data_IF_456253286083
#
_entry.id   IF_456253286083
#
_cell.length_a   1.000
_cell.length_b   1.000
_cell.length_c   1.000
_cell.angle_alpha   90.00
_cell.angle_beta   90.00
_cell.angle_gamma   90.00
#
_symmetry.space_group_name_H-M   'P 1'
#
loop_
_entity.id
_entity.type
_entity.pdbx_description
1 polymer ?
#
# COMPACT_ATOMS: atom_id res chain seq x y z
N UNK A 1 15.19 -9.29 27.56
CA UNK A 1 13.92 -10.40 27.81
C UNK A 1 12.52 -10.28 27.80
N UNK A 2 12.05 -9.05 28.64
CA UNK A 2 10.69 -9.45 28.46
C UNK A 2 10.35 -8.97 27.36
N UNK A 3 11.10 -7.87 26.56
CA UNK A 3 10.09 -7.67 25.34
C UNK A 3 10.28 -8.70 24.33
N UNK A 4 11.48 -9.48 24.27
CA UNK A 4 11.34 -10.33 23.25
C UNK A 4 10.39 -11.45 23.40
N UNK A 5 9.81 -11.88 25.07
CA UNK A 5 8.83 -12.60 25.15
C UNK A 5 7.76 -12.35 25.05
N UNK A 6 7.25 -10.96 25.55
CA UNK A 6 6.38 -10.63 25.04
C UNK A 6 5.58 -10.50 23.18
N UNK A 7 6.59 -10.27 22.84
CA UNK A 7 6.71 -10.38 20.78
C UNK A 7 6.53 -11.71 20.70
N UNK A 8 6.84 -13.02 21.21
CA UNK A 8 6.87 -14.26 20.40
C UNK A 8 5.47 -14.96 21.27
N UNK A 9 4.83 -14.13 22.20
CA UNK A 9 3.39 -14.20 22.66
C UNK A 9 2.60 -13.60 22.53
N UNK A 10 2.50 -12.51 21.32
CA UNK A 10 1.04 -11.52 21.28
C UNK A 10 0.18 -12.50 20.17
N UNK A 11 -0.70 -12.36 20.85
CA UNK A 11 -1.85 -13.05 19.75
C UNK A 11 -2.40 -12.01 18.87
N UNK A 12 -2.69 -12.35 17.65
CA UNK A 12 -3.16 -11.59 16.52
C UNK A 12 -4.83 -12.04 16.54
N UNK A 13 -5.42 -11.10 16.21
CA UNK A 13 -6.93 -11.81 16.25
C UNK A 13 -7.19 -12.16 14.90
N UNK A 14 -7.27 -13.56 15.28
CA UNK A 14 -7.15 -14.27 13.54
C UNK A 14 -8.37 -15.50 13.71
N UNK A 15 -9.30 -14.95 12.67
CA UNK A 15 -10.49 -15.64 12.35
C UNK A 15 -10.75 -16.53 10.59
N UNK A 16 -10.43 -17.84 10.62
CA UNK A 16 -10.41 -18.44 9.12
C UNK A 16 -9.16 -17.91 9.02
N UNK A 17 -8.10 -17.73 8.94
CA UNK A 17 -6.65 -17.16 8.41
C UNK A 17 -7.19 -15.50 7.89
N UNK A 18 -8.15 -14.84 8.73
CA UNK A 18 -7.80 -13.83 8.30
C UNK A 18 -7.43 -12.74 9.25
N UNK A 19 -7.11 -11.79 9.68
CA UNK A 19 -6.25 -11.05 10.54
C UNK A 19 -7.45 -10.34 10.71
N UNK A 20 -8.11 -9.75 11.79
CA UNK A 20 -9.34 -8.78 11.84
C UNK A 20 -8.46 -7.80 12.59
N UNK A 21 -9.92 -6.99 12.65
CA UNK A 21 -9.22 -5.46 13.13
C UNK A 21 -9.13 -5.42 14.89
N UNK A 22 -9.91 -6.35 15.06
CA UNK A 22 -9.72 -6.57 16.86
C UNK A 22 -10.37 -8.15 17.38
N UNK A 23 -10.17 -8.64 18.36
CA UNK A 23 -11.15 -9.72 18.78
C UNK A 23 -12.24 -9.07 19.04
N UNK A 24 -13.28 -10.43 18.72
CA UNK A 24 -14.41 -9.73 18.43
C UNK A 24 -15.33 -8.92 17.24
N UNK A 25 -14.32 -8.93 16.42
CA UNK A 25 -14.16 -8.11 15.15
C UNK A 25 -15.91 -7.78 14.51
N UNK A 26 -16.59 -7.50 14.12
CA UNK A 26 -17.96 -7.54 13.37
C UNK A 26 -18.19 -6.23 12.24
N UNK A 27 -18.44 -7.13 10.83
CA UNK A 27 -18.42 -6.22 10.24
C UNK A 27 -19.60 -4.91 9.67
N UNK A 28 -20.81 -5.32 10.66
CA UNK A 28 -21.54 -4.59 10.91
C UNK A 28 -21.44 -3.07 11.71
N UNK A 29 -20.61 -2.71 12.61
CA UNK A 29 -20.23 -2.30 13.63
C UNK A 29 -19.91 -0.89 13.19
N UNK A 30 -19.76 0.30 13.99
CA UNK A 30 -19.36 1.59 12.92
C UNK A 30 -17.66 1.29 12.85
N UNK A 31 -17.61 2.09 11.53
CA UNK A 31 -16.11 1.69 10.38
C UNK A 31 -15.69 0.56 10.45
N UNK A 32 -16.57 -0.56 10.78
CA UNK A 32 -16.24 -1.88 10.57
C UNK A 32 -15.44 -2.44 9.37
N UNK A 33 -15.65 -1.40 8.15
CA UNK A 33 -15.11 -1.39 6.53
C UNK A 33 -13.86 -1.12 6.80
N UNK A 34 -13.40 0.02 7.94
CA UNK A 34 -12.01 0.44 7.95
C UNK A 34 -10.46 -0.94 7.81
N UNK A 35 -9.83 -1.06 6.75
CA UNK A 35 -9.29 -1.94 5.77
C UNK A 35 -7.56 -1.80 7.36
N UNK A 36 -7.51 -1.63 8.85
CA UNK A 36 -6.91 -1.64 9.41
C UNK A 36 -5.76 -2.19 9.15
N UNK A 37 -6.22 -3.90 9.53
CA UNK A 37 -5.03 -5.13 9.02
C UNK A 37 -4.29 -4.48 7.56
N UNK A 38 -4.82 -4.35 6.65
CA UNK A 38 -4.09 -4.23 5.86
C UNK A 38 -2.94 -3.10 5.84
N UNK A 39 -3.02 -2.54 6.40
CA UNK A 39 -1.89 -1.54 6.94
C UNK A 39 -0.82 -2.25 7.75
N UNK A 40 -1.19 -3.26 8.02
CA UNK A 40 -0.39 -3.96 8.79
C UNK A 40 0.67 -5.11 7.52
N UNK A 41 -0.13 -5.55 6.84
CA UNK A 41 0.84 -6.03 5.69
C UNK A 41 1.24 -5.29 4.57
N UNK A 42 0.98 -3.95 4.03
CA UNK A 42 1.73 -2.72 3.80
C UNK A 42 0.92 -1.53 3.94
N UNK A 43 1.87 -0.49 4.43
CA UNK A 43 3.20 -0.41 4.80
C UNK A 43 3.83 -0.84 5.77
N UNK A 44 4.07 -1.50 6.32
CA UNK A 44 4.18 -2.00 7.54
C UNK A 44 5.35 -3.82 7.51
N UNK A 45 4.72 -4.22 6.05
CA UNK A 45 5.48 -5.18 5.99
C UNK A 45 5.41 -6.59 7.26
N UNK A 46 4.35 -6.55 7.84
CA UNK A 46 4.12 -7.61 8.82
C UNK A 46 4.31 -9.37 8.11
N UNK A 47 5.37 -10.31 8.65
CA UNK A 47 5.44 -11.14 7.81
C UNK A 47 4.06 -12.51 8.39
N UNK A 48 2.94 -11.90 7.43
CA UNK A 48 2.10 -13.01 7.95
C UNK A 48 1.95 -14.11 6.50
N UNK A 49 1.61 -15.44 7.41
CA UNK A 49 1.73 -16.60 6.35
C UNK A 49 1.08 -16.12 4.99
N UNK A 50 1.68 -16.90 3.74
CA UNK A 50 1.20 -16.20 2.80
C UNK A 50 -0.45 -16.18 2.16
N UNK A 51 -0.81 -17.49 2.79
CA UNK A 51 -2.34 -17.69 2.94
C UNK A 51 -3.30 -16.89 3.50
N UNK A 52 -2.60 -16.40 4.85
CA UNK A 52 -3.40 -15.48 5.94
C UNK A 52 -3.06 -14.41 5.55
N UNK A 53 -2.16 -13.63 4.46
CA UNK A 53 -1.63 -12.74 3.92
C UNK A 53 -2.78 -12.29 2.94
N UNK A 54 -3.09 -13.21 1.85
CA UNK A 54 -4.08 -13.56 0.56
C UNK A 54 -5.73 -13.22 1.10
N UNK A 55 -5.70 -13.86 2.05
CA UNK A 55 -6.91 -14.26 2.79
C UNK A 55 -7.61 -12.90 3.55
N UNK A 56 -6.54 -12.19 4.14
CA UNK A 56 -6.69 -10.68 4.78
C UNK A 56 -7.05 -9.81 3.76
N UNK A 57 -6.25 -9.65 2.10
CA UNK A 57 -6.24 -8.75 1.23
C UNK A 57 -7.54 -8.79 1.15
N UNK A 58 -8.35 -9.81 0.52
CA UNK A 58 -9.14 -10.57 -0.43
C UNK A 58 -10.22 -10.20 0.72
N UNK A 59 -10.65 -10.69 1.66
CA UNK A 59 -11.83 -9.97 2.80
C UNK A 59 -11.74 -8.52 2.30
N UNK A 60 -10.55 -7.88 2.78
CA UNK A 60 -10.94 -6.32 3.18
C UNK A 60 -10.96 -5.75 1.92
N UNK A 61 -10.50 -6.21 0.78
CA UNK A 61 -11.02 -5.31 -0.49
C UNK A 61 -12.23 -5.96 -1.10
N UNK A 62 -13.20 -6.75 -0.45
CA UNK A 62 -14.35 -6.89 -0.63
C UNK A 62 -15.53 -6.12 -0.06
N UNK A 63 -14.76 -5.76 1.16
CA UNK A 63 -15.17 -4.35 2.13
C UNK A 63 -14.64 -3.03 1.58
N UNK A 64 -14.28 -3.06 -0.11
CA UNK A 64 -13.70 -1.25 -0.74
C UNK A 64 -14.63 -0.14 -0.64
N UNK A 65 -16.03 -1.02 -1.62
CA UNK A 65 -16.86 -0.19 -1.44
C UNK A 65 -17.82 0.42 -0.48
N UNK A 66 -17.77 0.31 0.96
CA UNK A 66 -17.76 0.71 1.94
C UNK A 66 -17.21 1.86 2.27
N UNK A 67 -15.67 1.88 2.12
CA UNK A 67 -14.57 2.51 2.88
C UNK A 67 -14.04 3.64 2.15
N UNK A 68 -14.03 3.26 0.38
CA UNK A 68 -12.87 4.12 -0.50
C UNK A 68 -13.87 5.53 -0.59
N UNK A 69 -12.74 6.35 -0.72
CA UNK A 69 -13.22 7.86 -0.51
C UNK A 69 -13.17 8.32 0.77
N UNK A 70 -12.66 7.61 1.68
CA UNK A 70 -12.29 7.88 3.11
C UNK A 70 -10.83 8.51 3.20
N UNK A 71 -10.41 9.17 4.00
CA UNK A 71 -8.58 9.46 4.12
C UNK A 71 -7.85 8.32 4.56
N UNK A 72 -6.65 8.73 3.96
CA UNK A 72 -5.56 7.73 4.50
C UNK A 72 -5.42 6.46 3.43
N UNK A 73 -6.42 5.30 4.15
CA UNK A 73 -6.12 3.91 4.02
C UNK A 73 -6.53 3.91 2.18
N UNK A 74 -6.79 4.83 1.26
CA UNK A 74 -8.19 4.66 0.53
C UNK A 74 -7.02 4.33 -0.75
N UNK A 75 -6.30 5.44 -0.86
CA UNK A 75 -4.86 5.38 -1.48
C UNK A 75 -4.34 4.24 -1.41
N UNK A 76 -3.91 3.37 -0.76
CA UNK A 76 -3.14 1.94 -0.77
C UNK A 76 -4.22 0.76 -1.56
N UNK A 77 -5.44 1.17 -1.65
CA UNK A 77 -6.26 0.09 -2.39
C UNK A 77 -5.94 -0.37 -3.66
N UNK A 78 -5.46 -0.03 -4.33
CA UNK A 78 -4.84 0.03 -5.33
C UNK A 78 -3.52 -1.12 -5.63
N UNK A 79 -2.67 -0.66 -4.73
CA UNK A 79 -1.55 -1.80 -3.75
C UNK A 79 -2.07 -3.32 -3.82
N UNK A 80 -2.78 -3.40 -2.79
CA UNK A 80 -3.60 -4.81 -2.14
C UNK A 80 -4.25 -5.40 -3.15
N UNK A 81 -4.71 -4.52 -4.57
CA UNK A 81 -5.43 -5.18 -5.60
C UNK A 81 -4.30 -5.88 -6.51
N UNK A 82 -3.35 -5.06 -7.06
CA UNK A 82 -2.35 -5.76 -7.72
C UNK A 82 -1.44 -6.76 -6.66
N UNK A 83 -1.35 -6.82 -5.55
CA UNK A 83 -0.49 -8.05 -5.05
C UNK A 83 -1.18 -9.13 -4.87
N UNK A 84 -2.59 -9.08 -5.17
CA UNK A 84 -3.60 -10.42 -5.34
C UNK A 84 -3.70 -10.60 -7.12
N UNK A 85 -2.94 -9.97 -7.92
CA UNK A 85 -2.47 -9.90 -9.22
C UNK A 85 -3.84 -9.71 -10.32
N UNK A 86 -4.90 -8.89 -9.31
CA UNK A 86 -6.12 -8.32 -10.22
C UNK A 86 -5.64 -6.98 -10.75
N UNK A 87 -5.08 -6.47 -12.32
CA UNK A 87 -4.69 -5.26 -12.57
C UNK A 87 -6.08 -4.21 -13.06
N UNK A 88 -6.71 -4.68 -13.28
CA UNK A 88 -7.94 -4.28 -13.67
C UNK A 88 -8.78 -3.50 -12.19
N UNK A 89 -8.88 -4.17 -11.10
CA UNK A 89 -9.29 -4.16 -9.84
C UNK A 89 -8.36 -2.69 -9.40
N UNK A 90 -7.01 -3.15 -9.48
CA UNK A 90 -6.17 -2.15 -8.98
C UNK A 90 -5.96 -0.96 -9.49
N UNK A 91 -6.25 -0.44 -10.93
CA UNK A 91 -6.54 0.74 -11.52
C UNK A 91 -7.86 1.70 -11.01
N UNK A 92 -9.08 0.52 -10.92
CA UNK A 92 -10.41 1.19 -10.55
C UNK A 92 -9.85 1.73 -9.24
N UNK A 93 -9.45 1.38 -8.45
CA UNK A 93 -9.43 1.58 -7.11
C UNK A 93 -7.99 2.74 -6.48
N UNK A 94 -6.73 2.86 -7.95
CA UNK A 94 -6.04 3.75 -7.95
C UNK A 94 -7.33 4.99 -8.15
N UNK A 95 -8.06 4.66 -8.87
CA UNK A 95 -8.84 6.11 -9.39
C UNK A 95 -9.57 6.57 -8.22
N UNK A 96 -10.85 5.48 -7.79
CA UNK A 96 -11.44 5.92 -6.70
C UNK A 96 -10.80 6.12 -5.51
N UNK A 97 -9.41 5.31 -5.26
CA UNK A 97 -8.63 5.84 -3.98
C UNK A 97 -7.77 6.53 -3.47
N UNK A 98 -7.48 7.63 -4.72
CA UNK A 98 -6.77 8.62 -4.92
C UNK A 98 -6.95 9.47 -5.84
N UNK A 99 -7.08 9.00 -7.17
CA UNK A 99 -6.96 10.22 -8.38
C UNK A 99 -8.72 11.26 -8.02
N UNK A 100 -9.91 10.74 -7.40
CA UNK A 100 -10.84 11.32 -7.46
C UNK A 100 -10.91 12.12 -6.38
N UNK A 101 -9.73 12.62 -5.09
CA UNK A 101 -9.27 13.25 -4.53
C UNK A 101 -8.68 14.53 -4.86
N UNK A 102 -8.34 14.64 -6.27
CA UNK A 102 -7.53 15.30 -6.60
C UNK A 102 -8.22 17.06 -7.38
N UNK A 103 -8.56 17.91 -6.96
CA UNK A 103 -9.17 18.73 -7.47
C UNK A 103 -8.67 19.33 -8.95
N UNK A 104 -8.86 19.25 -9.55
CA UNK A 104 -8.61 20.78 -10.82
C UNK A 104 -7.89 21.66 -10.82
N UNK A 105 -8.30 22.32 -9.48
CA UNK A 105 -7.71 23.89 -9.23
C UNK A 105 -6.57 23.36 -8.45
N UNK A 106 -5.54 23.98 -9.05
CA UNK A 106 -3.93 23.49 -8.40
C UNK A 106 -4.01 22.19 -8.06
N UNK A 107 -4.83 21.07 -8.34
CA UNK A 107 -4.17 19.71 -8.22
C UNK A 107 -4.31 19.88 -6.36
N UNK A 108 -5.41 20.15 -6.02
CA UNK A 108 -5.26 20.26 -4.57
C UNK A 108 -5.78 19.00 -4.12
N UNK A 109 -5.42 17.66 -3.19
CA UNK A 109 -5.41 16.41 -2.83
C UNK A 109 -6.42 16.52 -1.95
N UNK A 110 -7.91 16.33 -1.65
CA UNK A 110 -9.06 16.66 -0.74
C UNK A 110 -8.48 15.19 0.33
N UNK A 111 -8.94 15.88 1.85
CA UNK A 111 -9.01 15.06 2.99
C UNK A 111 -9.97 13.57 2.21
N UNK A 112 -11.34 14.26 2.21
CA UNK A 112 -12.74 12.96 1.57
C UNK A 112 -12.81 12.99 0.07
N UNK A 113 -13.69 12.31 -0.72
CA UNK A 113 -14.09 12.42 -1.97
C UNK A 113 -15.18 13.15 -1.71
N UNK A 114 -15.41 13.97 -2.77
CA UNK A 114 -16.26 15.02 -2.30
C UNK A 114 -17.69 14.37 -2.71
N UNK A 115 -17.51 13.44 -4.07
CA UNK A 115 -18.79 12.76 -4.62
C UNK A 115 -19.66 12.50 -3.51
N UNK A 116 -18.63 11.71 -2.54
CA UNK A 116 -18.90 10.54 -1.97
C UNK A 116 -19.43 10.84 -0.61
N UNK A 117 -19.00 12.09 -0.14
CA UNK A 117 -18.98 12.43 1.19
C UNK A 117 -19.15 13.95 0.99
N UNK A 118 -20.15 14.51 0.24
CA UNK A 118 -20.45 16.06 -0.10
C UNK A 118 -20.33 16.95 1.33
N UNK A 119 -20.78 16.20 2.55
CA UNK A 119 -21.14 17.08 4.04
C UNK A 119 -20.00 17.41 4.68
N UNK A 120 -18.56 16.66 3.87
CA UNK A 120 -17.26 17.30 4.70
C UNK A 120 -16.78 18.13 4.30
N UNK A 121 -16.10 19.14 4.70
CA UNK A 121 -15.03 20.11 4.61
C UNK A 121 -14.22 19.42 3.38
N UNK A 122 -14.06 20.63 2.56
CA UNK A 122 -13.02 20.51 1.24
C UNK A 122 -11.94 21.02 1.73
N UNK A 123 -11.35 20.28 2.55
CA UNK A 123 -9.76 20.32 3.01
C UNK A 123 -9.00 19.82 2.37
N UNK A 124 -7.61 20.27 1.97
CA UNK A 124 -6.60 20.06 1.52
C UNK A 124 -5.50 21.06 1.31
N UNK A 125 -3.74 20.46 0.99
CA UNK A 125 -3.75 19.21 0.76
C UNK A 125 -4.18 18.21 1.71
N UNK A 126 -4.29 16.91 1.80
CA UNK A 126 -4.38 16.60 2.72
C UNK A 126 -3.28 15.16 2.44
N UNK A 127 -2.29 15.44 3.13
CA UNK A 127 -0.77 15.14 2.98
C UNK A 127 -1.16 13.43 2.93
N UNK A 128 -2.00 12.95 4.32
CA UNK A 128 -1.70 11.61 4.21
C UNK A 128 -1.89 10.62 2.62
N UNK A 129 -2.84 11.30 2.13
CA UNK A 129 -4.09 11.00 1.13
C UNK A 129 -2.57 10.46 -0.24
N UNK A 130 -2.08 12.31 -0.26
CA UNK A 130 -0.73 12.13 -1.23
C UNK A 130 0.41 11.33 -1.08
N UNK A 131 0.55 11.23 0.36
CA UNK A 131 1.48 10.14 1.06
C UNK A 131 1.22 8.41 0.83
N UNK A 132 -0.37 8.53 0.77
CA UNK A 132 -0.68 6.86 0.59
C UNK A 132 0.07 6.61 -0.87
N UNK A 133 -0.73 7.34 -1.87
CA UNK A 133 -0.31 7.13 -3.24
C UNK A 133 1.23 6.95 -3.76
N UNK A 134 1.83 8.07 -3.05
CA UNK A 134 3.22 8.19 -3.18
C UNK A 134 4.01 6.97 -2.30
N UNK A 135 3.61 6.33 -1.61
CA UNK A 135 4.45 5.13 -0.65
C UNK A 135 3.95 3.93 -1.69
N UNK A 136 2.58 4.09 -1.95
CA UNK A 136 2.28 2.87 -2.96
C UNK A 136 3.46 2.38 -4.30
N UNK A 137 4.07 3.88 -4.69
CA UNK A 137 4.70 3.78 -6.75
C UNK A 137 6.12 3.14 -5.51
N UNK A 138 7.07 3.28 -5.33
CA UNK A 138 8.28 3.12 -4.92
C UNK A 138 8.22 1.71 -3.91
N UNK A 139 7.45 1.44 -2.96
CA UNK A 139 7.30 0.67 -2.24
C UNK A 139 6.25 -0.33 -2.44
N UNK A 140 4.68 0.03 -2.56
CA UNK A 140 4.06 -1.21 -2.59
C UNK A 140 3.99 -1.54 -4.11
N UNK A 141 3.74 -1.26 -5.01
CA UNK A 141 3.94 -1.84 -6.38
C UNK A 141 5.45 -2.48 -6.62
N UNK A 142 6.07 -1.91 -6.57
CA UNK A 142 7.55 -2.87 -6.81
C UNK A 142 8.40 -3.71 -5.73
N UNK A 143 7.17 -3.80 -4.13
CA UNK A 143 7.41 -4.76 -3.62
C UNK A 143 8.74 -4.33 -2.72
N UNK A 144 9.56 -2.98 -2.59
CA UNK A 144 10.53 -3.11 -2.07
C UNK A 144 10.19 -3.17 -0.59
N UNK A 145 11.11 -4.17 0.11
CA UNK A 145 10.69 -4.20 1.36
C UNK A 145 12.46 -4.10 2.22
N UNK A 146 12.55 -2.76 2.94
CA UNK A 146 13.82 -2.53 3.54
C UNK A 146 14.23 -3.37 4.55
N UNK A 147 14.82 -4.74 4.50
CA UNK A 147 14.73 -5.69 5.52
C UNK A 147 16.08 -5.86 5.48
N UNK A 148 16.74 -5.65 4.63
CA UNK A 148 18.75 -6.25 5.03
C UNK A 148 19.72 -5.08 4.64
N UNK A 149 20.57 -5.14 4.77
CA UNK A 149 21.77 -4.01 4.53
C UNK A 149 22.00 -4.47 2.26
N UNK A 150 21.73 -5.43 2.74
CA UNK A 150 21.71 -5.29 0.98
C UNK A 150 20.38 -4.86 -0.05
N UNK A 151 20.41 -4.23 -0.74
CA UNK A 151 19.52 -3.35 -1.44
C UNK A 151 18.36 -4.05 -2.69
N UNK A 152 19.73 -5.02 -3.16
CA UNK A 152 19.11 -6.36 -4.63
C UNK A 152 18.25 -6.66 -3.87
N UNK A 153 17.85 -7.40 -2.61
CA UNK A 153 17.46 -8.07 -2.05
C UNK A 153 16.11 -7.53 -1.38
N UNK A 154 15.77 -6.17 -1.38
CA UNK A 154 14.50 -5.42 -0.83
C UNK A 154 13.37 -5.58 -1.84
N UNK A 155 13.44 -5.81 -3.30
CA UNK A 155 12.38 -5.92 -4.63
C UNK A 155 12.09 -7.46 -3.60
N UNK A 156 11.04 -7.70 -3.41
CA UNK A 156 10.35 -8.98 -2.74
C UNK A 156 9.75 -10.01 -3.21
N UNK A 157 8.73 -9.20 -4.44
CA UNK A 157 7.70 -10.05 -4.63
C UNK A 157 7.89 -9.64 -6.07
N UNK A 158 6.78 -10.00 -6.88
CA UNK A 158 6.81 -9.86 -8.41
C UNK A 158 5.98 -8.39 -8.93
N UNK A 159 6.18 -7.99 -9.65
CA UNK A 159 5.84 -6.33 -10.37
C UNK A 159 4.98 -6.60 -10.55
N UNK A 160 3.40 -6.18 -10.17
CA UNK A 160 1.92 -6.68 -10.48
C UNK A 160 1.46 -4.77 -10.64
N UNK A 161 1.49 -4.29 -11.79
CA UNK A 161 1.38 -2.68 -11.71
C UNK A 161 -0.47 -2.72 -12.37
N UNK A 162 -0.86 -1.82 -12.15
CA UNK A 162 -2.79 -1.84 -12.64
C UNK A 162 -3.02 -1.72 -14.35
N UNK A 163 -3.68 -2.56 -14.85
CA UNK A 163 -4.01 -2.15 -15.87
C UNK A 163 -3.57 -0.58 -16.79
N UNK A 164 -2.74 -0.87 -17.84
CA UNK A 164 -2.62 0.14 -18.53
C UNK A 164 -0.86 0.79 -18.22
N UNK A 165 -0.52 0.25 -17.02
CA UNK A 165 0.82 0.48 -16.39
C UNK A 165 1.72 -0.40 -16.81
N UNK A 166 2.55 0.32 -17.14
CA UNK A 166 4.12 -0.58 -18.32
C UNK A 166 5.24 -0.70 -17.33
N UNK A 167 5.57 0.52 -16.39
CA UNK A 167 6.42 0.48 -15.82
C UNK A 167 6.35 1.21 -14.73
N UNK A 168 6.87 0.88 -13.77
CA UNK A 168 7.36 2.13 -12.90
C UNK A 168 8.61 2.59 -12.44
N UNK A 169 9.42 3.88 -12.79
CA UNK A 169 10.06 4.36 -13.14
C UNK A 169 10.84 5.74 -11.82
N UNK A 170 11.64 5.38 -10.85
CA UNK A 170 12.54 6.58 -10.51
C UNK A 170 13.36 6.77 -10.59
N UNK A 171 13.73 8.02 -10.91
CA UNK A 171 15.10 7.99 -11.71
C UNK A 171 16.62 8.67 -10.19
N UNK A 172 15.68 8.59 -9.28
CA UNK A 172 16.58 9.01 -8.30
C UNK A 172 16.02 8.88 -7.02
N UNK A 173 16.42 7.89 -6.24
CA UNK A 173 16.17 7.19 -4.80
C UNK A 173 17.67 7.57 -3.73
N UNK A 174 17.50 7.57 -3.10
CA UNK A 174 19.21 7.28 -2.07
C UNK A 174 18.80 6.15 -1.13
N UNK A 175 20.24 5.32 -1.39
CA UNK A 175 20.06 3.65 -0.57
C UNK A 175 21.49 4.01 -0.07
N UNK A 176 21.40 3.99 1.21
CA UNK A 176 22.82 3.78 2.11
C UNK A 176 23.81 5.42 1.62
N UNK A 177 23.18 6.65 1.24
CA UNK A 177 23.88 7.68 0.97
C UNK A 177 24.36 7.99 -0.39
N UNK A 178 24.25 7.07 -1.18
CA UNK A 178 24.48 6.66 -2.87
C UNK A 178 23.12 6.45 -3.71
N UNK A 179 23.48 7.87 -4.68
CA UNK A 179 21.95 7.78 -5.74
C UNK A 179 21.99 6.48 -6.09
N UNK A 180 20.47 6.30 -6.99
CA UNK A 180 20.49 5.19 -6.80
C UNK A 180 18.84 5.15 -8.08
N UNK A 181 18.69 4.15 -9.13
CA UNK A 181 17.39 4.46 -9.40
C UNK A 181 16.79 3.08 -9.29
N UNK A 182 15.62 3.33 -9.08
CA UNK A 182 13.99 2.05 -9.25
C UNK A 182 13.80 1.74 -10.69
N UNK A 183 13.52 0.55 -11.29
CA UNK A 183 12.62 0.19 -12.78
C UNK A 183 12.07 -1.07 -11.77
N UNK A 184 10.81 -1.07 -12.13
CA UNK A 184 9.69 -1.83 -11.91
C UNK A 184 8.80 -1.84 -13.02
N UNK A 185 9.34 -3.12 -14.22
CA UNK A 185 8.57 -3.87 -14.99
C UNK A 185 7.01 -4.59 -14.80
N UNK A 186 5.80 -4.03 -15.00
CA UNK A 186 5.42 -4.90 -15.23
C UNK A 186 5.03 -6.57 -15.46
N UNK A 187 5.24 -7.45 -14.94
CA UNK A 187 5.55 -8.94 -15.42
C UNK A 187 6.77 -9.22 -14.73
N UNK A 188 7.75 -8.39 -14.31
CA UNK A 188 9.06 -8.99 -14.16
C UNK A 188 9.30 -9.36 -12.96
N UNK A 189 10.11 -10.83 -12.25
CA UNK A 189 10.10 -11.16 -11.04
C UNK A 189 10.19 -10.58 -9.88
N UNK A 190 11.09 -9.49 -9.74
CA UNK A 190 11.35 -8.28 -9.28
C UNK A 190 11.79 -7.34 -9.70
N UNK A 191 11.26 -6.08 -8.98
CA UNK A 191 12.24 -4.78 -9.35
C UNK A 191 13.58 -4.85 -9.31
N UNK A 192 13.96 -3.65 -9.64
CA UNK A 192 15.48 -3.52 -10.05
C UNK A 192 16.22 -1.98 -9.52
N UNK A 193 16.80 -2.17 -8.72
CA UNK A 193 17.52 -1.37 -8.09
C UNK A 193 18.69 -0.47 -9.01
N UNK A 194 19.46 0.33 -9.67
CA UNK A 194 20.78 0.40 -9.65
C UNK A 194 21.45 1.40 -9.03
N UNK A 195 22.45 1.20 -8.43
CA UNK A 195 23.34 1.66 -7.91
C UNK A 195 24.14 2.73 -8.73
N UNK A 196 23.92 3.93 -8.52
CA UNK A 196 25.06 4.92 -9.20
C UNK A 196 26.09 4.55 -8.62
N UNK A 197 27.35 3.80 -9.78
CA UNK A 197 28.50 3.90 -8.91
C UNK A 197 29.38 5.25 -8.98
N UNK A 198 29.71 5.89 -7.79
CA UNK A 198 30.53 7.05 -7.39
C UNK A 198 31.58 6.60 -8.79
N UNK A 199 31.68 7.28 -9.71
CA UNK A 199 32.87 7.00 -10.09
C UNK A 199 33.85 8.88 -9.00
N UNK A 200 34.42 8.24 -8.24
CA UNK A 200 35.28 9.04 -7.54
C UNK A 200 36.23 9.79 -8.36
N UNK A 201 36.10 10.96 -8.58
CA UNK A 201 37.17 12.37 -8.64
C UNK A 201 37.74 12.93 -8.16
#
# INVERSE_FOLDING_TARGET
MLWADMAEHLALPLRARVIQSHDGFRRSEPKGATPAPLAGLFPFWYPAEPEVARATLDFYLALADEYIGSPMLSAMYGVWAAWLGDRRRALDLFDAGYAQFVNDRFLQTYEYRPDRWPEQPKAGPFFANLAGFLTGLPYGLPGLNIASDDPHTWPSQPVVLPETWDAIEVEQLWVHSQPARLLAVHGADRARIELSHSNNS
#
